data_IF_583121374301
#
_entry.id   IF_583121374301
#
_cell.length_a   1.000
_cell.length_b   1.000
_cell.length_c   1.000
_cell.angle_alpha   90.00
_cell.angle_beta   90.00
_cell.angle_gamma   90.00
#
_symmetry.space_group_name_H-M   'P 1'
#
loop_
_entity.id
_entity.type
_entity.pdbx_description
1 polymer ?
#
# COMPACT_ATOMS: atom_id res chain seq x y z
N UNK A 1 7.77 -4.69 -13.16
CA UNK A 1 7.66 -4.60 -11.58
C UNK A 1 5.68 -4.53 -11.33
N UNK A 2 5.54 -4.95 -10.23
CA UNK A 2 3.87 -4.88 -9.94
C UNK A 2 3.69 -3.64 -9.58
N UNK A 3 5.05 -2.56 -9.47
CA UNK A 3 4.82 -1.25 -8.86
C UNK A 3 4.31 -0.62 -10.62
N UNK A 4 4.56 -1.10 -11.23
CA UNK A 4 4.12 -0.09 -13.00
C UNK A 4 2.57 -0.59 -12.97
N UNK A 5 2.34 -1.34 -12.42
CA UNK A 5 0.64 -1.98 -12.60
C UNK A 5 0.38 -0.80 -11.65
N UNK A 6 0.45 -0.74 -10.43
CA UNK A 6 -0.29 -0.29 -9.56
C UNK A 6 0.07 1.29 -8.95
N UNK A 7 1.62 1.42 -9.05
CA UNK A 7 2.28 2.91 -8.95
C UNK A 7 0.86 4.09 -9.50
N UNK A 8 0.51 3.99 -10.86
CA UNK A 8 -0.22 5.01 -11.50
C UNK A 8 -1.46 4.74 -10.88
N UNK A 9 -2.33 3.86 -10.00
CA UNK A 9 -3.45 4.01 -8.91
C UNK A 9 -2.99 4.31 -7.91
N UNK A 10 -2.09 4.11 -7.47
CA UNK A 10 -1.54 4.15 -5.79
C UNK A 10 -0.97 5.80 -5.55
N UNK A 11 -0.48 6.01 -6.91
CA UNK A 11 -0.17 8.07 -6.53
C UNK A 11 -0.75 8.31 -8.00
N UNK A 12 -1.57 9.14 -8.12
CA UNK A 12 -2.24 9.92 -8.90
C UNK A 12 -1.66 11.19 -9.30
N UNK A 13 -0.79 11.65 -8.64
CA UNK A 13 0.15 13.10 -8.53
C UNK A 13 1.61 12.13 -8.86
N UNK A 14 2.42 13.38 -9.59
CA UNK A 14 3.61 12.42 -9.65
C UNK A 14 4.96 12.35 -8.15
N UNK A 15 5.71 11.58 -8.17
CA UNK A 15 6.30 11.30 -6.83
C UNK A 15 7.84 11.53 -8.17
N UNK A 16 8.66 12.23 -6.88
CA UNK A 16 10.66 12.06 -7.41
C UNK A 16 10.93 11.23 -7.39
N UNK A 17 10.50 9.55 -6.61
CA UNK A 17 11.01 8.77 -6.35
C UNK A 17 10.51 7.80 -7.46
N UNK A 18 9.55 7.66 -7.98
CA UNK A 18 8.57 6.83 -8.58
C UNK A 18 8.70 7.01 -10.27
N UNK A 19 9.54 6.18 -10.97
CA UNK A 19 10.38 6.10 -12.74
C UNK A 19 8.68 5.89 -13.01
N UNK A 20 7.04 5.61 -12.55
CA UNK A 20 6.51 4.92 -13.10
C UNK A 20 5.78 6.59 -14.31
N UNK A 21 5.59 6.36 -15.09
CA UNK A 21 5.43 7.23 -16.23
C UNK A 21 4.13 7.73 -16.38
N UNK A 22 4.53 9.17 -15.22
CA UNK A 22 3.07 9.63 -15.13
C UNK A 22 3.08 10.95 -15.55
N UNK A 23 3.41 10.73 -17.08
CA UNK A 23 2.71 11.43 -17.84
C UNK A 23 0.98 10.81 -19.04
N UNK A 24 0.72 9.73 -18.02
CA UNK A 24 0.02 9.54 -18.36
C UNK A 24 -0.74 10.17 -17.50
N UNK A 25 -2.66 10.10 -18.09
CA UNK A 25 -3.53 10.90 -17.41
C UNK A 25 -4.07 10.26 -16.40
N UNK A 26 -4.83 11.15 -15.60
CA UNK A 26 -4.70 10.19 -13.85
C UNK A 26 -5.82 8.97 -13.83
N UNK A 27 -5.48 8.21 -13.49
CA UNK A 27 -6.43 6.84 -13.21
C UNK A 27 -7.04 6.91 -12.69
N UNK A 28 -8.27 7.68 -13.00
CA UNK A 28 -9.89 7.55 -12.84
C UNK A 28 -10.07 5.91 -12.14
N UNK A 29 -9.78 5.62 -10.47
CA UNK A 29 -10.20 3.98 -10.36
C UNK A 29 -11.18 3.94 -9.31
N UNK A 30 -11.74 2.95 -9.33
CA UNK A 30 -12.88 2.63 -8.21
C UNK A 30 -12.09 2.60 -6.75
N UNK A 31 -12.73 3.04 -5.43
CA UNK A 31 -12.19 2.63 -4.42
C UNK A 31 -12.42 0.82 -4.05
N UNK A 32 -12.65 0.05 -4.65
CA UNK A 32 -12.56 -1.39 -5.12
C UNK A 32 -10.88 -1.61 -5.68
N UNK A 33 -10.55 -0.88 -6.72
CA UNK A 33 -9.55 -1.32 -7.47
C UNK A 33 -8.31 -0.85 -6.80
N UNK A 34 -8.59 0.36 -6.24
CA UNK A 34 -7.44 1.33 -4.98
C UNK A 34 -7.27 -0.01 -4.17
N UNK A 35 -8.43 -0.09 -3.35
CA UNK A 35 -8.12 -1.10 -2.52
C UNK A 35 -7.13 -2.74 -3.22
N UNK A 36 -7.52 -2.97 -4.26
CA UNK A 36 -6.79 -4.64 -4.46
C UNK A 36 -5.75 -4.16 -5.15
N UNK A 37 -5.10 -2.68 -5.43
CA UNK A 37 -3.55 -2.41 -6.15
C UNK A 37 -2.84 -2.35 -4.70
N UNK A 38 -3.23 -1.45 -3.80
CA UNK A 38 -2.61 -1.16 -1.86
C UNK A 38 -2.40 -2.83 -1.81
N UNK A 39 -3.60 -3.65 -1.76
CA UNK A 39 -3.34 -5.25 -1.14
C UNK A 39 -1.60 -5.50 -1.78
N UNK A 40 -2.44 -5.46 -3.30
CA UNK A 40 -0.94 -6.31 -4.19
C UNK A 40 0.18 -5.39 -3.94
N UNK A 41 0.35 -3.84 -3.68
CA UNK A 41 1.97 -3.75 -2.42
C UNK A 41 2.31 -4.21 -1.37
N UNK A 42 1.42 -3.96 -0.37
CA UNK A 42 1.42 -4.87 0.86
C UNK A 42 2.02 -5.95 0.68
N UNK A 43 1.91 -7.06 -0.19
CA UNK A 43 1.88 -8.39 -0.45
C UNK A 43 3.08 -8.56 -1.24
N UNK A 44 3.47 -8.06 -1.99
CA UNK A 44 4.92 -7.25 -2.87
C UNK A 44 6.19 -7.27 -1.49
N UNK A 45 5.77 -6.06 -0.80
CA UNK A 45 6.90 -5.41 -0.16
C UNK A 45 6.91 -6.79 1.45
N UNK A 46 6.05 -7.48 1.83
CA UNK A 46 5.81 -8.38 2.56
C UNK A 46 6.85 -9.56 2.15
N UNK A 47 7.37 -9.53 1.14
CA UNK A 47 8.00 -10.92 0.55
C UNK A 47 9.36 -10.16 0.53
N UNK A 48 9.51 -8.95 0.27
CA UNK A 48 11.11 -8.27 0.61
C UNK A 48 11.32 -8.48 2.40
N UNK A 49 10.56 -8.73 2.58
CA UNK A 49 11.41 -8.45 4.21
C UNK A 49 11.71 -7.38 5.07
N UNK A 50 13.24 -7.76 5.73
CA UNK A 50 13.68 -7.00 5.96
C UNK A 50 14.70 -6.52 5.06
N UNK A 51 14.89 -6.30 3.66
CA UNK A 51 15.10 -5.82 2.36
C UNK A 51 14.78 -4.36 2.45
N UNK A 52 15.77 -3.80 2.22
CA UNK A 52 15.65 -1.87 2.16
C UNK A 52 15.17 -1.70 0.54
N UNK A 53 14.07 -1.67 0.42
CA UNK A 53 13.80 -1.52 -1.02
C UNK A 53 13.10 0.11 -1.30
N UNK A 54 12.27 0.48 -1.29
CA UNK A 54 11.35 1.61 -1.51
C UNK A 54 11.27 2.78 -0.24
N UNK A 55 11.47 3.77 -0.43
CA UNK A 55 11.78 4.96 0.47
C UNK A 55 12.85 5.18 1.79
N UNK A 56 13.96 4.28 1.30
CA UNK A 56 15.02 3.56 2.19
C UNK A 56 14.17 2.70 3.28
N UNK A 57 13.28 2.43 3.07
CA UNK A 57 12.30 1.51 4.38
C UNK A 57 12.67 -0.29 3.93
N UNK A 58 12.20 -0.92 5.37
CA UNK A 58 12.33 -2.37 4.41
C UNK A 58 11.10 -2.79 4.00
N UNK A 59 10.98 -3.82 3.01
CA UNK A 59 10.07 -4.40 2.48
C UNK A 59 9.17 -4.80 4.00
N UNK A 60 9.23 -4.73 5.16
CA UNK A 60 8.31 -5.07 6.04
C UNK A 60 7.35 -3.72 6.67
N UNK A 61 8.29 -2.79 6.38
CA UNK A 61 7.73 -1.37 6.61
C UNK A 61 7.14 -0.53 5.55
N UNK A 62 7.62 -0.95 4.32
CA UNK A 62 6.65 -0.31 3.06
C UNK A 62 5.29 -1.47 2.56
N UNK A 63 5.16 -2.96 3.39
CA UNK A 63 4.00 -3.66 3.70
C UNK A 63 3.25 -2.99 4.81
N UNK A 64 3.47 -2.41 5.62
CA UNK A 64 2.97 -1.48 6.85
C UNK A 64 2.07 0.18 6.16
N UNK A 65 2.83 0.48 5.36
CA UNK A 65 2.61 1.79 4.57
C UNK A 65 1.12 1.25 3.69
N UNK A 66 1.48 0.47 3.00
CA UNK A 66 0.42 -0.25 1.98
C UNK A 66 -1.20 -1.07 2.52
N UNK A 67 -0.63 -1.66 3.69
CA UNK A 67 -1.95 -1.98 4.51
C UNK A 67 -2.92 -1.13 4.97
N UNK A 68 -2.10 0.15 5.64
CA UNK A 68 -2.90 1.69 5.74
C UNK A 68 -3.06 1.74 4.30
N UNK A 69 -2.96 1.74 3.22
CA UNK A 69 -3.45 2.99 1.92
C UNK A 69 -4.53 1.95 1.55
N UNK A 70 -4.69 0.52 1.52
CA UNK A 70 -5.99 -0.34 1.35
C UNK A 70 -7.13 0.21 2.31
N UNK A 71 -7.13 0.69 3.52
CA UNK A 71 -8.17 1.05 4.14
C UNK A 71 -8.51 2.56 4.12
N UNK A 72 -7.55 3.25 3.84
CA UNK A 72 -7.56 4.86 3.14
C UNK A 72 -8.36 4.91 2.19
N UNK A 73 -8.32 3.64 0.97
CA UNK A 73 -9.40 3.41 -0.16
C UNK A 73 -10.72 3.60 -0.20
N UNK A 74 -10.81 2.69 1.12
CA UNK A 74 -13.02 2.45 1.28
C UNK A 74 -13.31 1.49 0.32
N UNK A 75 -12.44 0.68 -0.16
CA UNK A 75 -12.91 -0.59 -0.74
C UNK A 75 -12.17 -2.00 -0.10
N UNK A 76 -12.00 -1.64 1.22
CA UNK A 76 -11.36 -3.11 1.37
C UNK A 76 -12.09 -4.23 1.75
N UNK A 77 -13.75 -3.73 2.29
CA UNK A 77 -14.44 -4.83 2.23
C UNK A 77 -15.56 -5.72 1.02
N UNK A 78 -14.42 -4.92 -0.05
CA UNK A 78 -14.60 -5.76 -1.91
C UNK A 78 -13.71 -6.45 -1.55
N UNK A 79 -12.54 -6.81 -0.84
CA UNK A 79 -11.37 -7.59 -0.88
C UNK A 79 -11.81 -8.87 -0.59
N UNK A 80 -11.15 -10.06 -1.75
CA UNK A 80 -11.22 -11.08 -1.76
C UNK A 80 -10.65 -11.91 -0.26
N UNK A 81 -12.10 -12.58 0.08
CA UNK A 81 -11.78 -13.65 1.71
C UNK A 81 -11.80 -12.50 2.99
N UNK A 82 -12.52 -12.74 3.80
CA UNK A 82 -12.50 -12.37 5.15
C UNK A 82 -11.18 -12.34 5.86
N UNK A 83 -10.46 -13.66 5.52
CA UNK A 83 -9.05 -13.70 6.06
C UNK A 83 -8.18 -12.09 6.21
N UNK A 84 -8.04 -12.35 4.48
CA UNK A 84 -7.33 -11.46 3.91
C UNK A 84 -7.62 -9.91 4.73
N UNK A 85 -8.78 -9.40 5.15
CA UNK A 85 -9.48 -8.28 5.24
C UNK A 85 -8.86 -8.18 6.85
N UNK A 86 -9.03 -9.78 7.42
CA UNK A 86 -8.88 -9.05 8.85
C UNK A 86 -7.17 -8.94 9.07
N UNK A 87 -6.36 -9.76 8.30
CA UNK A 87 -4.45 -9.52 8.33
C UNK A 87 -4.43 -8.27 7.87
N UNK A 88 -5.47 -7.71 6.98
CA UNK A 88 -4.87 -6.32 7.08
C UNK A 88 -5.15 -4.85 8.08
N UNK A 89 -6.63 -5.55 8.83
CA UNK A 89 -7.15 -4.12 9.77
C UNK A 89 -5.96 -4.63 10.45
N UNK A 90 -5.71 -5.78 11.35
CA UNK A 90 -4.97 -5.92 12.22
C UNK A 90 -3.30 -5.49 11.98
N UNK A 91 -2.51 -5.31 10.64
CA UNK A 91 -1.34 -4.96 10.32
C UNK A 91 -1.80 -3.18 10.45
N UNK A 92 -2.64 -2.50 9.80
CA UNK A 92 -2.96 -1.55 9.77
C UNK A 92 -3.04 -0.41 11.52
N UNK A 93 -4.03 -1.19 12.45
CA UNK A 93 -3.94 -1.03 13.65
C UNK A 93 -2.34 -1.16 14.64
N UNK A 94 -1.80 -2.03 14.24
CA UNK A 94 -0.55 -1.96 15.00
C UNK A 94 0.35 -1.12 14.79
N UNK A 95 0.42 -0.59 13.21
CA UNK A 95 1.50 0.35 12.53
C UNK A 95 0.95 1.88 13.75
N UNK A 96 -0.57 1.85 13.82
CA UNK A 96 -1.25 2.48 14.37
C UNK A 96 -0.74 3.11 15.98
N UNK A 97 -0.56 2.10 16.89
CA UNK A 97 -0.20 2.00 17.93
C UNK A 97 1.19 1.93 18.29
N UNK A 98 2.03 2.15 17.08
CA UNK A 98 3.48 1.92 17.35
C UNK A 98 4.06 3.66 16.61
N UNK A 99 3.24 3.88 15.68
CA UNK A 99 3.70 5.52 15.84
C UNK A 99 3.13 6.43 16.72
N UNK A 100 1.83 6.01 17.54
CA UNK A 100 1.61 6.82 19.01
C UNK A 100 2.92 6.60 19.73
N UNK A 101 3.91 5.64 19.75
CA UNK A 101 4.43 5.12 21.14
C UNK A 101 5.98 5.69 20.83
N UNK A 102 6.26 5.89 19.42
CA UNK A 102 7.31 6.94 19.22
C UNK A 102 7.32 8.27 19.17
N UNK A 103 6.27 8.55 19.25
CA UNK A 103 5.92 10.23 19.83
C UNK A 103 5.83 10.28 21.01
N UNK A 104 6.30 9.54 22.50
CA UNK A 104 6.27 9.59 23.72
C UNK A 104 7.24 9.39 24.40
#
# INVERSE_FOLDING_TARGET
EAHNLVGPLSFPEELPYFHVNVHGPPVSCTADALAAASLTHCLVHRREGPHVGEFGRTGFENANFWAGAVLRSGGEESLPLAEIRHRIKRRAHANANESQRQRH
#
